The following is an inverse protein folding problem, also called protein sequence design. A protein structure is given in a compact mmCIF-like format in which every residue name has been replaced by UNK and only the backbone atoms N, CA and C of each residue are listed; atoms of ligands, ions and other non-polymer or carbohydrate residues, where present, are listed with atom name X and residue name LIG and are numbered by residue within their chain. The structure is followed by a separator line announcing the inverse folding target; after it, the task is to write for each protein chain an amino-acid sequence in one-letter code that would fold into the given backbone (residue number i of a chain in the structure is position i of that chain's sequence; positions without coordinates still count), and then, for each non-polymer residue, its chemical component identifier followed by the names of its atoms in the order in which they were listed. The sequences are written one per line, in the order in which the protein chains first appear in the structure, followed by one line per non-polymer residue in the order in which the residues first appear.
data_IF_559309684714
#
_entry.id   IF_559309684714
#
_cell.length_a   1.000
_cell.length_b   1.000
_cell.length_c   1.000
_cell.angle_alpha   90.00
_cell.angle_beta   90.00
_cell.angle_gamma   90.00
#
_symmetry.space_group_name_H-M   'P 1'
#
loop_
_entity.id
_entity.type
_entity.pdbx_description
1 polymer ?
#
# COMPACT_ATOMS: atom_id res chain seq x y z
N UNK A 1 7.65 23.97 -15.15
CA UNK A 1 6.44 24.05 -15.83
C UNK A 1 5.30 23.20 -14.49
N UNK A 2 4.57 24.07 -13.79
CA UNK A 2 4.18 23.39 -13.18
C UNK A 2 2.49 23.12 -13.33
N UNK A 3 2.35 21.65 -13.58
CA UNK A 3 1.73 20.71 -13.63
C UNK A 3 0.06 20.39 -13.13
N UNK A 4 -0.22 21.92 -12.07
CA UNK A 4 -1.08 21.97 -11.25
C UNK A 4 -2.49 22.44 -12.20
N UNK A 5 -2.46 22.19 -12.88
CA UNK A 5 -3.93 23.34 -13.51
C UNK A 5 -4.77 22.48 -14.25
N UNK A 6 -4.94 20.99 -14.35
CA UNK A 6 -5.61 20.53 -15.27
C UNK A 6 -6.80 19.27 -15.24
N UNK A 7 -6.85 18.94 -13.59
CA UNK A 7 -7.62 17.77 -13.35
C UNK A 7 -9.13 18.34 -12.65
N UNK A 8 -9.92 18.05 -13.35
CA UNK A 8 -11.05 18.22 -12.62
C UNK A 8 -11.71 17.11 -11.99
N UNK A 9 -11.65 17.74 -10.77
CA UNK A 9 -12.43 16.59 -9.58
C UNK A 9 -13.93 16.53 -10.70
N UNK A 10 -14.15 14.84 -10.76
CA UNK A 10 -15.44 14.71 -11.34
C UNK A 10 -16.01 14.80 -9.91
N UNK A 11 -17.09 15.66 -9.57
CA UNK A 11 -18.10 15.43 -8.57
C UNK A 11 -19.29 13.89 -8.76
N UNK A 12 -18.66 12.93 -8.41
CA UNK A 12 -18.84 11.63 -9.06
C UNK A 12 -19.40 11.08 -7.46
N UNK A 13 -20.37 11.07 -6.89
CA UNK A 13 -20.78 10.01 -6.04
C UNK A 13 -21.27 8.38 -6.41
N UNK A 14 -20.03 7.75 -5.67
CA UNK A 14 -20.47 6.22 -5.86
C UNK A 14 -20.76 5.50 -4.57
N UNK A 15 -22.34 5.31 -4.36
CA UNK A 15 -22.67 4.63 -3.44
C UNK A 15 -22.11 3.30 -2.48
N UNK A 16 -22.21 3.60 -1.11
CA UNK A 16 -21.30 2.46 -0.67
C UNK A 16 -21.67 0.81 -1.24
N UNK A 17 -22.64 0.93 -2.03
CA UNK A 17 -22.94 -0.96 -2.38
C UNK A 17 -22.44 -0.66 -3.32
N UNK A 18 -22.09 -0.20 -4.80
CA UNK A 18 -21.66 0.05 -5.67
C UNK A 18 -19.82 -0.28 -5.26
N UNK A 19 -19.55 0.78 -4.07
CA UNK A 19 -17.93 0.52 -4.56
C UNK A 19 -17.77 -0.91 -3.68
N UNK A 20 -18.39 -1.56 -2.67
CA UNK A 20 -18.64 -3.04 -2.41
C UNK A 20 -18.62 -3.52 -3.21
N UNK A 21 -19.31 -3.89 -4.34
CA UNK A 21 -19.44 -4.48 -5.39
C UNK A 21 -18.21 -4.79 -5.96
N UNK A 22 -17.69 -3.44 -6.62
CA UNK A 22 -16.36 -3.75 -7.10
C UNK A 22 -15.16 -4.16 -6.40
N UNK A 23 -15.23 -4.02 -4.67
CA UNK A 23 -14.15 -4.43 -4.06
C UNK A 23 -14.24 -6.16 -3.64
N UNK A 24 -15.19 -6.57 -4.12
CA UNK A 24 -15.47 -7.80 -3.82
C UNK A 24 -15.19 -8.67 -5.02
N UNK A 25 -15.36 -8.07 -6.67
CA UNK A 25 -14.68 -8.12 -7.65
C UNK A 25 -13.69 -8.35 -7.81
N UNK A 26 -12.25 -6.99 -7.30
CA UNK A 26 -11.05 -7.31 -7.37
C UNK A 26 -10.97 -8.02 -6.45
N UNK A 27 -10.92 -8.38 -5.53
CA UNK A 27 -10.34 -9.59 -4.60
C UNK A 27 -10.90 -10.85 -4.98
N UNK A 28 -11.94 -10.83 -5.68
CA UNK A 28 -11.70 -12.82 -6.03
C UNK A 28 -10.76 -12.51 -6.96
N UNK A 29 -10.72 -11.57 -8.35
CA UNK A 29 -9.70 -11.50 -9.50
C UNK A 29 -8.31 -11.69 -9.04
N UNK A 30 -7.85 -11.10 -7.84
CA UNK A 30 -6.91 -11.08 -7.17
C UNK A 30 -6.38 -12.50 -6.12
N UNK A 31 -7.59 -13.58 -6.06
CA UNK A 31 -7.45 -14.47 -5.64
C UNK A 31 -7.84 -14.72 -4.33
N UNK A 32 -8.63 -13.62 -3.99
CA UNK A 32 -8.91 -14.27 -2.47
C UNK A 32 -9.81 -15.19 -2.06
N UNK A 33 -9.54 -15.80 -1.53
CA UNK A 33 -10.49 -16.84 -0.86
C UNK A 33 -11.57 -16.58 0.06
N UNK A 34 -12.59 -16.42 -0.08
CA UNK A 34 -13.96 -16.22 0.63
C UNK A 34 -14.69 -16.90 1.42
N UNK A 35 -13.96 -18.17 1.55
CA UNK A 35 -14.41 -19.89 1.95
C UNK A 35 -12.98 -19.39 3.62
N UNK A 36 -12.18 -18.70 3.56
CA UNK A 36 -11.05 -18.22 4.18
C UNK A 36 -10.63 -17.23 5.37
N UNK A 37 -12.08 -15.83 4.71
CA UNK A 37 -11.96 -14.45 5.16
C UNK A 37 -13.13 -13.72 4.49
N UNK A 38 -13.64 -12.74 4.63
CA UNK A 38 -14.40 -11.82 4.17
C UNK A 38 -14.06 -10.15 4.46
N UNK A 39 -14.77 -9.53 3.57
CA UNK A 39 -14.73 -8.06 3.45
C UNK A 39 -16.04 -7.47 4.26
N UNK A 40 -15.68 -6.49 5.61
CA UNK A 40 -16.59 -5.68 6.40
C UNK A 40 -16.71 -4.52 6.13
N UNK A 41 -17.04 -3.48 7.23
CA UNK A 41 -16.78 -2.22 7.18
C UNK A 41 -16.62 -1.78 8.81
N UNK A 42 -15.72 -0.78 8.27
CA UNK A 42 -15.13 0.10 10.00
C UNK A 42 -14.70 1.13 9.21
N UNK A 43 -14.66 2.29 10.81
CA UNK A 43 -14.01 3.15 10.74
C UNK A 43 -12.32 3.56 9.92
N UNK A 44 -11.32 2.24 10.41
CA UNK A 44 -10.59 2.39 9.37
C UNK A 44 -9.88 1.01 8.84
N UNK A 45 -9.85 0.77 7.10
CA UNK A 45 -9.31 0.04 6.88
C UNK A 45 -8.04 -0.64 7.40
N UNK A 46 -8.11 -2.22 7.72
CA UNK A 46 -7.23 -3.15 8.50
C UNK A 46 -7.91 -4.42 7.85
N UNK A 47 -6.58 -5.42 8.20
CA UNK A 47 -6.40 -6.98 7.47
C UNK A 47 -5.93 -7.40 9.07
N UNK A 48 -6.71 -8.77 9.20
CA UNK A 48 -6.10 -9.49 10.53
C UNK A 48 -7.40 -10.77 10.82
N UNK A 49 -6.73 -11.30 11.60
CA UNK A 49 -7.34 -12.44 11.76
C UNK A 49 -6.52 -14.18 12.02
N UNK A 50 -6.62 -15.04 11.60
CA UNK A 50 -5.26 -16.46 11.14
C UNK A 50 -5.66 -16.16 9.71
N UNK A 51 -4.98 -17.52 8.93
CA UNK A 51 -4.68 -17.97 7.76
C UNK A 51 -5.94 -18.27 7.59
N UNK A 52 -6.32 -19.03 8.38
CA UNK A 52 -8.37 -19.89 7.85
C UNK A 52 -9.20 -19.03 7.89
N UNK A 53 -9.25 -17.67 8.85
CA UNK A 53 -10.23 -16.64 8.77
C UNK A 53 -9.82 -15.51 9.11
N UNK A 54 -9.14 -14.83 7.52
CA UNK A 54 -8.52 -13.49 7.26
C UNK A 54 -9.89 -12.72 6.92
N UNK A 55 -9.60 -11.65 8.04
CA UNK A 55 -10.72 -10.78 7.91
C UNK A 55 -10.88 -9.21 7.78
N UNK A 56 -11.12 -8.75 6.70
CA UNK A 56 -10.40 -7.46 5.51
C UNK A 56 -11.98 -6.39 6.02
N UNK A 57 -11.41 -5.63 6.84
CA UNK A 57 -12.38 -4.07 6.81
C UNK A 57 -12.19 -2.87 6.06
N UNK A 58 -13.06 -2.03 5.52
CA UNK A 58 -12.87 -1.03 4.68
C UNK A 58 -13.98 -0.25 5.24
N UNK A 59 -13.54 0.87 4.79
CA UNK A 59 -14.31 2.70 5.06
C UNK A 59 -14.63 2.94 3.58
N UNK A 60 -16.07 3.29 3.24
CA UNK A 60 -16.62 3.48 2.23
C UNK A 60 -16.72 5.17 2.29
N UNK A 61 -16.54 6.00 1.20
CA UNK A 61 -16.90 7.44 1.02
C UNK A 61 -17.17 7.83 -0.04
N UNK A 62 -18.40 8.15 -0.11
CA UNK A 62 -19.42 8.36 -1.45
C UNK A 62 -18.78 9.35 -2.79
N UNK A 63 -18.07 9.85 -2.11
CA UNK A 63 -17.12 11.22 -2.42
C UNK A 63 -15.49 10.81 -2.77
N UNK A 64 -14.94 9.69 -2.29
CA UNK A 64 -14.00 8.96 -2.78
C UNK A 64 -13.86 7.38 -3.03
N UNK A 65 -14.43 7.27 -3.85
CA UNK A 65 -14.97 5.98 -4.42
C UNK A 65 -12.84 5.43 -4.33
N UNK A 66 -11.81 6.05 -5.08
CA UNK A 66 -10.58 5.35 -5.05
C UNK A 66 -9.79 5.14 -3.81
N UNK A 67 -9.69 6.28 -3.42
CA UNK A 67 -9.10 5.74 -1.95
C UNK A 67 -9.58 4.46 -1.44
N UNK A 68 -11.36 4.35 -1.19
CA UNK A 68 -11.95 3.06 -0.46
C UNK A 68 -11.12 2.07 -1.86
N UNK A 69 -11.15 2.08 -2.74
CA UNK A 69 -11.27 0.43 -3.17
C UNK A 69 -9.48 0.21 -3.48
N UNK A 70 -8.87 1.53 -3.47
CA UNK A 70 -6.88 1.22 -3.34
C UNK A 70 -6.71 0.66 -2.05
N UNK A 71 -7.28 1.22 -0.66
CA UNK A 71 -7.75 0.08 0.67
C UNK A 71 -8.47 -0.78 0.46
N UNK A 72 -8.96 -1.33 -0.30
CA UNK A 72 -9.92 -2.79 -0.52
C UNK A 72 -8.42 -3.48 -1.30
N UNK A 73 -7.48 -3.17 -2.03
CA UNK A 73 -6.76 -3.83 -2.71
C UNK A 73 -5.42 -4.21 -1.84
N UNK A 74 -5.11 -2.89 -1.04
CA UNK A 74 -3.94 -3.03 -0.41
C UNK A 74 -4.19 -4.33 0.87
N UNK A 75 -5.47 -4.04 1.56
CA UNK A 75 -6.02 -5.52 2.81
C UNK A 75 -6.01 -6.35 2.01
N UNK A 76 -6.33 -6.46 0.39
CA UNK A 76 -6.34 -7.93 0.24
C UNK A 76 -4.62 -8.73 0.29
N UNK A 77 -3.88 -7.28 -0.29
CA UNK A 77 -2.44 -7.88 -0.31
C UNK A 77 -2.05 -8.36 1.16
N UNK A 78 -2.04 -7.90 2.22
CA UNK A 78 -2.44 -8.57 3.77
C UNK A 78 -2.70 -9.87 3.78
N UNK A 79 -4.65 -9.72 3.44
CA UNK A 79 -5.11 -11.26 3.49
C UNK A 79 -4.07 -12.20 2.51
N UNK A 80 -3.84 -11.82 1.22
CA UNK A 80 -3.85 -12.93 1.09
C UNK A 80 -1.71 -13.36 1.36
N UNK A 81 -0.70 -13.25 1.93
CA UNK A 81 0.02 -13.33 2.63
C UNK A 81 -0.99 -14.11 3.69
N UNK A 82 -1.76 -13.60 4.67
CA UNK A 82 -1.93 -14.93 5.39
C UNK A 82 -2.36 -15.89 4.85
N UNK A 83 -3.26 -16.10 3.98
CA UNK A 83 -4.05 -17.15 3.28
C UNK A 83 -2.50 -17.96 2.54
N UNK A 84 -1.82 -17.04 2.48
CA UNK A 84 -0.57 -18.14 1.66
C UNK A 84 0.53 -18.37 2.62
N UNK A 85 0.12 -18.82 3.93
CA UNK A 85 1.12 -19.57 5.04
C UNK A 85 1.29 -20.72 4.58
N UNK A 86 2.29 -21.01 5.24
CA UNK A 86 2.42 -22.55 5.48
C UNK A 86 1.27 -23.52 6.39
N UNK A 87 0.33 -24.36 5.89
CA UNK A 87 -0.52 -25.13 6.32
C UNK A 87 0.46 -26.04 7.39
N UNK A 88 1.54 -26.68 7.30
CA UNK A 88 2.16 -27.73 7.31
C UNK A 88 2.63 -27.09 8.79
N UNK A 89 3.07 -25.54 9.64
CA UNK A 89 3.67 -25.10 10.59
C UNK A 89 2.16 -24.51 11.28
N UNK A 90 0.98 -25.17 11.19
CA UNK A 90 -0.19 -23.77 11.92
C UNK A 90 -0.01 -24.04 13.00
N UNK A 91 -0.57 -23.04 13.54
CA UNK A 91 -0.12 -22.93 15.40
C UNK A 91 1.38 -22.60 15.80
N UNK A 92 2.48 -22.83 14.79
CA UNK A 92 3.71 -22.76 15.43
C UNK A 92 4.22 -21.14 15.02
N UNK A 93 5.34 -20.71 15.87
CA UNK A 93 5.69 -19.13 15.87
C UNK A 93 6.53 -19.66 14.41
N UNK A 94 7.13 -20.00 13.78
CA UNK A 94 7.71 -20.58 12.03
C UNK A 94 6.55 -20.36 10.89
N UNK A 95 5.60 -20.46 11.32
CA UNK A 95 4.19 -20.59 10.55
C UNK A 95 3.56 -19.25 10.00
N UNK A 96 3.91 -18.49 11.35
CA UNK A 96 3.60 -16.94 11.09
C UNK A 96 4.12 -15.85 9.89
N UNK A 97 3.17 -15.20 9.84
CA UNK A 97 4.20 -14.10 9.08
C UNK A 97 5.12 -13.80 9.23
N UNK A 98 6.17 -13.53 8.62
CA UNK A 98 7.70 -12.54 8.81
C UNK A 98 7.46 -11.06 8.85
N UNK A 99 7.01 -10.60 10.16
CA UNK A 99 7.16 -8.97 10.47
C UNK A 99 6.58 -8.33 9.62
N UNK A 100 6.52 -6.74 9.61
CA UNK A 100 5.84 -6.06 9.24
C UNK A 100 6.25 -5.64 7.89
N UNK A 101 7.59 -5.29 7.96
CA UNK A 101 8.27 -5.26 6.31
C UNK A 101 7.66 -6.01 5.75
N UNK A 102 7.93 -7.40 5.62
CA UNK A 102 7.29 -8.52 4.73
C UNK A 102 5.47 -8.16 4.33
N UNK A 103 5.20 -8.18 5.51
CA UNK A 103 3.74 -8.30 5.72
C UNK A 103 3.52 -6.92 4.37
N UNK A 104 3.75 -5.77 5.00
CA UNK A 104 3.58 -4.68 4.37
C UNK A 104 4.01 -5.03 2.54
N UNK A 105 5.01 -5.11 1.97
CA UNK A 105 5.58 -5.39 0.86
C UNK A 105 4.48 -6.53 0.40
N UNK A 106 3.25 -7.04 1.11
CA UNK A 106 2.56 -7.90 0.39
C UNK A 106 1.22 -6.77 -0.15
N UNK A 107 0.99 -5.95 0.87
CA UNK A 107 -0.05 -5.14 0.22
C UNK A 107 0.66 -4.15 -0.85
N UNK A 108 1.39 -3.57 -0.66
CA UNK A 108 2.02 -2.94 -1.14
C UNK A 108 2.43 -3.08 -3.28
N UNK A 109 3.22 -4.60 -3.04
CA UNK A 109 2.98 -5.23 -4.25
C UNK A 109 1.74 -5.16 -4.96
N UNK A 110 0.59 -5.81 -4.56
CA UNK A 110 -0.76 -5.74 -5.15
C UNK A 110 -0.72 -4.11 -5.35
N UNK A 111 -1.11 -3.06 -4.13
CA UNK A 111 -1.90 -2.06 -4.40
C UNK A 111 -0.63 -0.83 -5.11
N UNK A 112 0.64 -0.52 -4.71
CA UNK A 112 1.54 0.29 -5.43
C UNK A 112 2.20 -0.12 -6.95
N UNK A 113 2.16 -1.54 -6.96
CA UNK A 113 3.37 -1.56 -8.02
C UNK A 113 2.23 -2.47 -9.05
N UNK A 114 1.43 -3.39 -8.94
CA UNK A 114 0.42 -4.15 -9.79
C UNK A 114 -0.48 -3.43 -10.33
N UNK A 115 -1.77 -2.63 -8.96
CA UNK A 115 -2.88 -1.88 -9.11
C UNK A 115 -2.42 -0.65 -9.66
N UNK A 116 -1.53 -0.17 -9.42
CA UNK A 116 -0.87 1.63 -10.16
C UNK A 116 -0.47 1.41 -11.04
N UNK A 117 -0.22 0.50 -11.76
CA UNK A 117 0.51 0.21 -13.34
C UNK A 117 -0.11 0.32 -14.56
N UNK A 118 -0.44 0.93 -15.76
CA UNK A 118 -0.85 1.23 -16.77
C UNK A 118 -1.93 0.13 -16.81
N UNK A 119 -1.22 -0.80 -17.48
CA UNK A 119 -1.78 -2.57 -17.76
C UNK A 119 -2.96 -2.66 -16.89
N UNK A 120 -2.88 -2.66 -15.56
CA UNK A 120 -4.05 -2.83 -14.64
C UNK A 120 -4.91 -1.61 -14.80
N UNK A 121 -4.82 -0.48 -15.09
CA UNK A 121 -6.29 0.39 -15.52
C UNK A 121 -6.60 0.28 -16.67
N UNK A 122 -6.20 -0.24 -17.80
CA UNK A 122 -6.71 -1.15 -18.96
C UNK A 122 -7.52 -1.92 -18.96
N UNK A 123 -7.52 -2.41 -17.72
CA UNK A 123 -8.62 -3.60 -17.33
C UNK A 123 -9.63 -2.74 -16.08
N UNK A 124 -9.54 -2.05 -15.10
CA UNK A 124 -10.61 -1.31 -14.38
C UNK A 124 -10.87 -0.20 -15.02
N UNK A 125 -10.47 -0.13 -15.98
CA UNK A 125 -11.37 1.27 -16.39
C UNK A 125 -12.59 1.17 -17.05
N UNK A 126 -12.99 0.10 -17.66
CA UNK A 126 -14.25 -0.55 -18.30
C UNK A 126 -15.12 -1.23 -17.21
N UNK A 127 -14.22 -2.40 -16.13
CA UNK A 127 -14.78 -2.78 -15.36
C UNK A 127 -15.92 -1.36 -14.24
N UNK A 128 -14.89 -0.61 -13.91
CA UNK A 128 -15.43 0.90 -13.58
C UNK A 128 -16.72 1.40 -14.12
N UNK A 129 -16.20 1.56 -15.22
CA UNK A 129 -17.90 1.97 -16.63
C UNK A 129 -18.96 1.38 -15.99
N UNK A 130 -18.54 -0.01 -16.49
CA UNK A 130 -19.93 -1.07 -15.92
C UNK A 130 -20.17 -1.24 -14.63
N UNK A 131 -19.52 -1.32 -13.82
CA UNK A 131 -20.16 -1.24 -12.12
C UNK A 131 -20.77 0.22 -11.73
N UNK A 132 -20.15 1.39 -11.98
CA UNK A 132 -20.60 2.85 -11.97
C UNK A 132 -21.92 3.17 -12.83
N UNK A 133 -21.85 2.91 -13.93
CA UNK A 133 -22.77 3.29 -15.18
C UNK A 133 -22.52 4.70 -15.25
N UNK A 134 -21.22 4.55 -15.66
CA UNK A 134 -20.61 6.24 -16.24
C UNK A 134 -19.74 5.75 -17.54
N UNK A 135 -19.81 6.50 -18.08
CA UNK A 135 -19.13 6.89 -19.65
C UNK A 135 -18.11 8.29 -19.85
N UNK A 136 -17.39 8.44 -20.76
CA UNK A 136 -16.92 9.82 -20.93
C UNK A 136 -15.29 9.25 -21.20
N UNK A 137 -14.63 10.68 -21.31
CA UNK A 137 -13.15 10.46 -21.27
C UNK A 137 -12.37 10.41 -20.47
N UNK A 138 -12.84 11.30 -18.97
CA UNK A 138 -13.03 11.12 -17.90
C UNK A 138 -12.13 9.62 -17.16
N UNK A 139 -12.96 8.89 -17.64
CA UNK A 139 -13.31 6.77 -17.28
C UNK A 139 -12.50 6.19 -17.82
N UNK A 140 -11.54 7.07 -18.97
CA UNK A 140 -10.48 6.14 -19.42
C UNK A 140 -9.44 5.56 -19.20
N UNK A 141 -8.81 4.62 -18.95
CA UNK A 141 -7.70 4.23 -18.07
C UNK A 141 -6.72 5.09 -18.20
N UNK A 142 -6.08 5.67 -19.03
CA UNK A 142 -5.02 6.70 -18.83
C UNK A 142 -6.00 8.12 -18.26
N UNK A 143 -7.03 8.41 -18.16
CA UNK A 143 -7.19 9.34 -17.24
C UNK A 143 -7.39 8.98 -15.91
N UNK A 144 -8.32 7.71 -15.23
CA UNK A 144 -7.91 7.25 -14.02
C UNK A 144 -6.85 7.45 -13.32
N UNK A 145 -5.39 6.60 -14.65
CA UNK A 145 -4.69 6.37 -14.10
C UNK A 145 -3.39 7.86 -13.77
N UNK A 146 -3.54 8.71 -14.30
CA UNK A 146 -3.25 10.24 -13.91
C UNK A 146 -3.62 10.31 -12.61
N UNK A 147 -5.00 10.33 -12.56
CA UNK A 147 -5.24 10.52 -11.16
C UNK A 147 -5.00 9.72 -10.17
N UNK A 148 -5.00 8.89 -10.26
CA UNK A 148 -4.02 7.57 -9.55
C UNK A 148 -2.80 7.87 -8.89
N UNK A 149 -2.28 8.60 -10.01
CA UNK A 149 -0.37 9.16 -9.59
C UNK A 149 -0.40 10.03 -9.22
N UNK A 150 -1.54 11.07 -9.17
CA UNK A 150 -1.43 12.51 -8.67
C UNK A 150 -0.57 12.92 -7.62
N UNK A 151 0.68 13.26 -7.34
CA UNK A 151 1.19 14.04 -6.25
C UNK A 151 0.78 15.19 -5.64
N UNK A 152 0.50 15.20 -4.59
CA UNK A 152 -0.55 16.53 -3.94
C UNK A 152 0.25 16.06 -2.24
N UNK A 153 1.46 16.93 -1.78
CA UNK A 153 1.70 16.81 -0.15
C UNK A 153 0.64 17.43 0.30
N UNK A 154 0.68 16.82 1.62
CA UNK A 154 0.05 17.11 2.66
C UNK A 154 0.22 16.67 4.33
N UNK A 155 -0.59 17.26 4.96
CA UNK A 155 -0.18 17.25 6.53
C UNK A 155 -0.20 15.60 6.98
N UNK A 156 -1.41 15.06 6.31
CA UNK A 156 -1.61 13.99 6.99
C UNK A 156 -1.03 12.41 5.86
N UNK A 157 -0.08 11.68 6.93
CA UNK A 157 0.49 10.50 6.59
C UNK A 157 -0.45 9.59 5.55
N UNK A 158 -1.38 9.11 6.27
CA UNK A 158 -2.23 8.19 5.84
C UNK A 158 -2.98 8.82 4.37
N UNK A 159 -3.14 9.77 4.25
CA UNK A 159 -3.33 10.52 2.84
C UNK A 159 -2.41 10.89 2.04
N UNK A 160 -0.85 10.59 2.18
CA UNK A 160 -0.05 11.44 1.50
C UNK A 160 0.38 10.12 0.63
N UNK A 161 0.26 10.76 -0.76
CA UNK A 161 1.04 10.46 -2.17
C UNK A 161 2.35 9.47 -2.25
N UNK A 162 2.60 8.20 -2.69
CA UNK A 162 3.42 7.94 -2.70
C UNK A 162 4.82 8.32 -3.25
N UNK A 163 5.34 9.07 -3.75
CA UNK A 163 6.53 10.01 -3.49
C UNK A 163 6.28 11.31 -1.99
N UNK A 164 5.64 11.55 -1.44
CA UNK A 164 6.09 12.24 -0.27
C UNK A 164 5.59 11.43 0.91
N UNK A 165 5.23 10.21 0.68
CA UNK A 165 5.11 9.20 2.06
C UNK A 165 6.43 8.66 2.87
N UNK A 166 7.51 8.64 1.89
CA UNK A 166 8.68 8.19 2.41
C UNK A 166 9.19 9.43 3.52
N UNK A 167 8.99 10.74 3.30
CA UNK A 167 9.37 12.16 3.95
C UNK A 167 8.71 12.17 5.20
N UNK A 168 6.76 11.52 5.40
CA UNK A 168 6.58 11.25 6.46
C UNK A 168 7.01 10.19 7.23
N UNK A 169 7.60 9.29 6.57
CA UNK A 169 8.18 8.02 7.44
C UNK A 169 9.24 8.79 8.35
N UNK A 170 10.39 9.02 7.43
CA UNK A 170 11.78 9.58 7.57
C UNK A 170 11.48 10.51 8.77
N UNK A 171 10.42 11.55 8.76
CA UNK A 171 10.39 12.78 10.02
C UNK A 171 9.64 12.35 11.15
N UNK A 172 9.26 11.07 11.30
CA UNK A 172 8.74 10.39 12.06
C UNK A 172 9.77 9.17 12.92
N UNK A 173 10.30 8.35 12.23
CA UNK A 173 12.04 7.74 13.01
C UNK A 173 12.81 8.76 13.69
N UNK A 174 13.53 9.63 12.67
CA UNK A 174 13.83 10.75 13.31
C UNK A 174 13.92 11.16 14.61
N UNK A 175 12.83 12.01 15.04
CA UNK A 175 12.10 12.54 15.68
C UNK A 175 11.67 10.94 16.88
N UNK A 176 11.47 10.10 16.81
CA UNK A 176 11.59 8.84 17.64
C UNK A 176 12.84 8.49 18.24
N UNK A 177 13.93 8.25 17.04
CA UNK A 177 15.26 8.67 17.64
C UNK A 177 15.48 9.36 18.56
N UNK A 178 15.54 11.15 18.32
CA UNK A 178 15.89 11.57 19.70
C UNK A 178 14.79 11.95 20.33
N UNK A 179 13.63 11.13 20.87
CA UNK A 179 12.92 11.35 21.99
C UNK A 179 13.42 10.11 22.80
N UNK A 180 13.54 8.82 22.26
CA UNK A 180 14.13 7.53 22.90
C UNK A 180 16.00 8.08 23.31
N UNK A 181 16.98 8.94 22.86
CA UNK A 181 17.76 9.51 22.97
C UNK A 181 17.92 10.03 23.86
N UNK A 182 16.68 10.74 24.29
CA UNK A 182 17.02 12.44 25.38
C UNK A 182 16.98 13.47 24.77
N UNK A 183 17.70 13.59 23.37
CA UNK A 183 18.18 14.69 22.80
C UNK A 183 16.75 15.24 22.57
N UNK A 184 15.71 15.07 22.49
CA UNK A 184 14.35 15.90 22.53
C UNK A 184 13.56 15.76 23.58
N UNK A 185 12.53 16.48 24.30
CA UNK A 185 11.64 15.83 25.26
C UNK A 185 10.33 16.10 24.83
N UNK A 186 9.46 15.52 24.95
CA UNK A 186 8.04 15.43 24.84
C UNK A 186 7.26 16.89 24.84
N UNK A 187 7.90 17.81 25.44
CA UNK A 187 7.63 19.25 25.27
C UNK A 187 7.63 19.96 24.11
N UNK A 188 8.95 19.55 23.65
CA UNK A 188 9.38 20.41 21.95
C UNK A 188 8.90 19.51 21.35
N UNK A 189 8.17 18.25 21.20
CA UNK A 189 7.95 17.74 19.83
C UNK A 189 7.03 18.43 19.06
N UNK A 190 6.43 19.30 19.10
CA UNK A 190 5.49 20.06 18.54
C UNK A 190 5.99 20.86 17.70
N UNK A 191 7.20 21.67 18.20
CA UNK A 191 8.07 22.77 17.82
C UNK A 191 9.10 21.92 16.47
N UNK A 192 9.48 21.28 16.93
CA UNK A 192 10.50 19.95 15.94
C UNK A 192 9.65 19.78 14.75
N UNK A 193 8.48 19.01 15.50
CA UNK A 193 8.15 18.26 14.45
C UNK A 193 7.79 19.39 13.60
N UNK A 194 7.24 20.45 13.45
CA UNK A 194 6.83 21.64 12.37
C UNK A 194 8.12 22.33 12.09
N UNK A 195 9.28 22.48 12.31
CA UNK A 195 10.67 22.58 11.78
C UNK A 195 11.11 21.93 10.94
N UNK A 196 11.37 20.44 11.02
CA UNK A 196 10.94 19.07 10.39
C UNK A 196 10.29 19.38 8.97
N UNK A 197 9.04 19.08 9.70
CA UNK A 197 7.76 19.04 8.59
C UNK A 197 8.47 20.66 7.08
N UNK A 198 8.25 21.60 7.73
CA UNK A 198 8.56 22.67 6.89
C UNK A 198 10.36 22.16 5.76
N UNK A 199 11.19 21.66 6.45
CA UNK A 199 12.28 21.47 5.88
C UNK A 199 11.82 20.63 4.79
N UNK A 200 11.10 19.57 4.79
CA UNK A 200 10.43 18.30 3.93
C UNK A 200 9.35 18.52 3.46
N UNK A 201 8.90 19.49 3.59
CA UNK A 201 7.71 19.49 2.51
C UNK A 201 7.37 20.92 2.24
N UNK A 202 7.66 22.12 3.13
CA UNK A 202 8.09 23.58 2.53
C UNK A 202 6.84 24.59 2.89
N UNK A 203 6.20 24.16 4.01
CA UNK A 203 4.92 24.15 4.50
C UNK A 203 4.46 23.50 6.16
N UNK A 204 3.94 24.16 7.11
CA UNK A 204 3.79 23.74 8.59
C UNK A 204 2.36 22.94 8.73
N UNK A 205 1.78 22.61 9.36
CA UNK A 205 0.77 21.89 9.83
C UNK A 205 0.10 22.95 11.04
N UNK A 206 -1.07 23.73 11.00
CA UNK A 206 -1.28 24.39 11.45
C UNK A 206 -1.81 24.51 12.87
N UNK A 207 -1.86 22.86 13.32
CA UNK A 207 -1.90 22.57 14.59
C UNK A 207 -1.19 21.09 15.44
N UNK A 208 -1.37 20.74 16.31
CA UNK A 208 -1.05 19.35 16.73
C UNK A 208 -1.75 18.19 16.19
N UNK A 209 -3.13 18.69 15.96
CA UNK A 209 -3.72 16.94 15.52
C UNK A 209 -3.31 16.79 14.26
N UNK A 210 -2.95 17.62 13.22
CA UNK A 210 -2.77 17.53 12.06
C UNK A 210 -1.34 17.70 11.53
N UNK A 211 -0.27 17.48 12.77
CA UNK A 211 0.82 17.47 13.33
C UNK A 211 1.22 16.25 13.90
N UNK A 212 1.77 16.60 15.00
CA UNK A 212 2.59 15.20 16.13
C UNK A 212 1.27 14.53 16.64
N UNK A 213 0.14 14.98 16.34
CA UNK A 213 -0.74 13.78 17.10
C UNK A 213 -1.69 13.06 16.21
N UNK A 214 -1.49 13.18 14.58
CA UNK A 214 -2.00 12.48 13.91
C UNK A 214 -2.02 11.26 13.90
N UNK A 215 -0.76 10.68 14.73
CA UNK A 215 -0.91 8.91 14.55
C UNK A 215 -0.76 8.32 15.80
N UNK A 216 -1.46 7.13 16.23
CA UNK A 216 -1.65 6.86 17.18
C UNK A 216 -0.37 5.88 17.69
N UNK A 217 0.43 5.78 17.02
CA UNK A 217 1.71 4.18 17.02
C UNK A 217 2.31 4.88 17.98
N UNK A 218 2.53 5.85 19.03
CA UNK A 218 3.32 6.38 19.97
C UNK A 218 2.44 6.18 21.51
N UNK A 219 1.75 6.45 21.23
CA UNK A 219 0.61 6.05 22.11
C UNK A 219 0.09 4.62 22.82
N UNK A 220 0.08 3.96 21.43
CA UNK A 220 0.06 2.64 21.69
C UNK A 220 1.80 2.00 22.10
N UNK A 221 2.68 2.36 22.55
CA UNK A 221 4.03 1.72 22.30
C UNK A 221 4.79 1.36 21.83
N UNK A 222 3.90 1.65 19.87
CA UNK A 222 4.86 0.97 18.93
C UNK A 222 6.08 1.75 18.36
N UNK A 223 6.67 2.17 18.90
CA UNK A 223 8.14 2.80 18.79
C UNK A 223 9.47 1.79 17.79
N UNK A 224 9.73 2.33 16.91
CA UNK A 224 10.63 1.42 15.90
C UNK A 224 9.60 0.74 14.42
N UNK A 225 8.32 1.39 14.54
CA UNK A 225 7.58 0.45 13.67
C UNK A 225 7.13 1.53 12.37
N UNK A 226 7.42 2.94 12.05
CA UNK A 226 6.88 3.27 11.63
C UNK A 226 8.49 3.36 10.29
N UNK A 227 9.26 2.94 10.39
CA UNK A 227 10.38 2.27 9.49
C UNK A 227 9.61 1.49 8.11
N UNK A 228 8.84 -0.05 9.43
CA UNK A 228 8.49 -0.81 8.63
C UNK A 228 7.40 -0.20 7.23
N UNK A 229 6.55 0.92 7.13
CA UNK A 229 6.09 1.26 5.83
C UNK A 229 6.80 1.69 4.53
N UNK A 230 8.23 2.34 4.66
CA UNK A 230 8.80 2.68 3.52
C UNK A 230 10.14 1.00 3.52
N UNK A 231 9.87 0.48 4.21
CA UNK A 231 10.76 -0.86 4.12
C UNK A 231 9.99 -1.66 3.57
N UNK A 232 8.57 -1.87 3.71
CA UNK A 232 7.77 -2.58 2.83
C UNK A 232 7.43 -2.09 1.59
N UNK A 233 7.60 -0.88 1.23
CA UNK A 233 7.76 -0.27 -0.26
C UNK A 233 8.53 -0.16 -0.98
N UNK A 234 10.19 -0.29 -0.24
CA UNK A 234 11.09 -1.02 -1.07
C UNK A 234 11.40 -2.06 -1.33
N UNK A 235 10.48 -2.74 -0.22
CA UNK A 235 10.65 -4.68 -0.44
C UNK A 235 9.87 -4.78 -1.40
N UNK A 236 8.50 -4.55 -1.42
CA UNK A 236 7.27 -4.32 -2.95
C UNK A 236 8.18 -4.00 -4.25
N UNK A 237 8.40 -2.98 -4.36
CA UNK A 237 8.95 -3.08 -5.53
C UNK A 237 10.49 -3.57 -5.91
N UNK A 238 11.09 -4.30 -4.88
CA UNK A 238 12.22 -5.01 -5.59
C UNK A 238 11.63 -6.71 -5.63
N UNK A 239 10.62 -6.99 -5.12
CA UNK A 239 9.97 -8.27 -5.38
C UNK A 239 9.08 -8.08 -7.25
N UNK A 240 8.48 -7.35 -6.91
CA UNK A 240 7.91 -6.71 -8.20
C UNK A 240 8.49 -6.90 -9.46
N UNK A 241 9.77 -5.92 -9.50
CA UNK A 241 10.83 -6.00 -10.30
C UNK A 241 11.50 -7.50 -10.68
N UNK A 242 11.63 -8.42 -9.44
CA UNK A 242 12.20 -9.29 -9.62
C UNK A 242 11.33 -10.52 -10.23
N UNK A 243 9.63 -10.43 -10.03
CA UNK A 243 9.15 -11.34 -11.17
C UNK A 243 8.68 -10.77 -12.11
N UNK A 244 8.71 -9.65 -12.52
CA UNK A 244 8.62 -8.84 -13.62
C UNK A 244 9.88 -9.17 -14.55
N UNK A 245 10.81 -9.19 -14.27
CA UNK A 245 12.15 -10.09 -14.82
C UNK A 245 12.30 -11.28 -15.00
N UNK A 246 11.53 -12.18 -14.49
CA UNK A 246 11.71 -13.82 -14.74
C UNK A 246 10.17 -14.50 -15.26
N UNK A 247 9.04 -13.23 -15.05
CA UNK A 247 7.83 -13.66 -15.42
C UNK A 247 7.21 -12.49 -16.86
N UNK A 248 8.07 -12.45 -17.62
CA UNK A 248 7.79 -11.02 -18.63
C UNK A 248 6.25 -10.77 -18.83
N UNK A 249 5.25 -11.95 -18.71
CA UNK A 249 3.93 -11.68 -19.51
C UNK A 249 3.18 -10.44 -18.07
N UNK A 250 4.04 -10.73 -16.97
CA UNK A 250 3.05 -10.48 -15.71
C UNK A 250 2.16 -9.13 -15.98
N UNK A 251 3.01 -8.47 -16.53
CA UNK A 251 2.07 -7.05 -17.23
C UNK A 251 0.79 -7.19 -18.28
N UNK A 252 1.33 -8.06 -18.94
CA UNK A 252 0.04 -8.11 -20.15
C UNK A 252 -0.96 -8.99 -19.12
N UNK A 253 -0.87 -10.02 -18.50
CA UNK A 253 -1.75 -10.10 -17.73
C UNK A 253 -2.71 -9.69 -16.61
N UNK A 254 -1.67 -8.19 -15.89
CA UNK A 254 -2.59 -7.29 -15.46
C UNK A 254 -3.46 -6.90 -16.02
N UNK A 255 -3.34 -6.74 -17.21
CA UNK A 255 -4.23 -5.95 -18.52
C UNK A 255 -5.34 -6.60 -18.55
N UNK A 256 -5.37 -7.75 -18.26
CA UNK A 256 -6.17 -8.47 -18.36
C UNK A 256 -6.91 -9.24 -17.09
N UNK A 257 -6.71 -8.50 -15.87
CA UNK A 257 -7.01 -8.50 -14.72
C UNK A 257 -6.65 -10.31 -14.25
N UNK A 258 -5.84 -10.84 -14.78
CA UNK A 258 -5.19 -11.84 -14.31
C UNK A 258 -3.98 -11.75 -12.94
N UNK A 259 -4.29 -12.42 -12.09
CA UNK A 259 -2.79 -11.61 -11.03
C UNK A 259 -2.45 -13.09 -10.92
N UNK A 260 -2.90 -14.38 -11.46
CA UNK A 260 -2.68 -15.52 -11.22
C UNK A 260 -0.71 -15.99 -10.87
N UNK A 261 -0.20 -15.38 -11.93
CA UNK A 261 1.52 -15.88 -11.70
C UNK A 261 1.61 -15.13 -11.15
N UNK A 262 1.57 -13.80 -10.93
CA UNK A 262 2.02 -13.02 -9.55
C UNK A 262 2.09 -13.80 -7.99
N UNK A 263 0.11 -14.19 -8.18
CA UNK A 263 0.17 -14.59 -7.06
C UNK A 263 1.23 -16.55 -6.37
N UNK A 264 0.98 -16.86 -7.93
CA UNK A 264 2.09 -18.29 -7.53
C UNK A 264 2.84 -17.78 -7.18
N UNK A 265 3.87 -16.35 -7.97
CA UNK A 265 5.48 -16.19 -7.45
C UNK A 265 5.58 -16.06 -5.92
N UNK A 266 4.41 -14.74 -5.58
CA UNK A 266 4.41 -14.57 -4.21
C UNK A 266 4.76 -16.02 -3.17
N UNK A 267 3.96 -16.60 -3.32
CA UNK A 267 3.33 -17.85 -2.71
C UNK A 267 4.25 -18.54 -2.24
N UNK A 268 5.19 -18.76 -3.83
CA UNK A 268 6.38 -19.73 -3.47
C UNK A 268 7.66 -19.07 -3.10
N UNK A 269 7.77 -17.75 -3.21
CA UNK A 269 9.17 -17.37 -3.06
C UNK A 269 8.93 -16.48 -1.54
N UNK A 270 7.80 -16.09 -1.36
CA UNK A 270 7.67 -15.45 -0.08
C UNK A 270 6.68 -16.27 0.93
N UNK A 271 5.58 -16.28 0.74
CA UNK A 271 4.52 -16.78 2.04
C UNK A 271 5.06 -18.15 2.56
N UNK A 272 4.94 -19.31 1.39
CA UNK A 272 5.52 -20.29 1.63
C UNK A 272 6.66 -20.50 2.87
N UNK A 273 7.46 -19.75 3.08
CA UNK A 273 8.64 -19.61 4.09
C UNK A 273 7.73 -19.22 5.16
N UNK A 274 6.73 -19.04 6.21
CA UNK A 274 6.39 -17.88 6.89
C UNK A 274 8.05 -17.47 7.72
N UNK A 275 7.62 -17.75 9.00
CA UNK A 275 8.67 -16.86 9.65
C UNK A 275 10.31 -17.82 9.83
N UNK A 276 10.25 -18.35 8.92
CA UNK A 276 11.47 -19.31 9.39
C UNK A 276 12.92 -19.05 8.57
N UNK A 277 12.81 -17.84 7.82
CA UNK A 277 14.21 -17.21 7.07
C UNK A 277 14.03 -16.04 7.87
N UNK A 278 14.75 -14.99 7.95
CA UNK A 278 15.03 -13.83 8.14
C UNK A 278 14.74 -12.58 6.98
N UNK A 279 13.64 -11.47 7.15
CA UNK A 279 13.28 -10.81 6.22
C UNK A 279 14.69 -10.85 4.76
N UNK A 280 16.08 -10.41 5.31
CA UNK A 280 16.85 -10.54 4.31
C UNK A 280 17.26 -11.74 3.67
N UNK A 281 17.11 -12.99 4.24
CA UNK A 281 17.19 -14.26 3.47
C UNK A 281 16.10 -14.19 2.49
N UNK A 282 14.83 -13.91 2.84
CA UNK A 282 14.07 -13.85 2.16
C UNK A 282 13.71 -13.26 0.96
N UNK A 283 14.15 -12.25 1.22
CA UNK A 283 14.86 -10.69 0.28
C UNK A 283 15.48 -11.07 -1.18
N UNK A 284 17.01 -11.77 -0.46
CA UNK A 284 17.75 -12.53 -1.30
C UNK A 284 17.25 -13.41 -1.93
N UNK A 285 16.71 -14.44 -1.70
CA UNK A 285 16.05 -15.67 -2.51
C UNK A 285 15.38 -15.61 -3.22
N UNK A 286 14.27 -14.43 -3.12
CA UNK A 286 13.47 -14.19 -3.60
C UNK A 286 13.77 -13.09 -5.11
N UNK A 287 14.73 -12.23 -4.99
CA UNK A 287 15.44 -11.76 -5.50
C UNK A 287 16.60 -11.76 -5.88
N UNK A 288 17.80 -12.00 -5.65
CA UNK A 288 19.01 -12.14 -5.58
C UNK A 288 19.62 -11.55 -4.59
N UNK A 289 19.12 -10.61 -3.90
CA UNK A 289 20.10 -9.63 -3.22
C UNK A 289 19.03 -9.17 -2.04
N UNK A 290 19.94 -8.81 -0.49
CA UNK A 290 19.30 -8.48 0.58
C UNK A 290 18.19 -6.63 -0.25
N UNK A 291 17.51 -6.43 1.21
CA UNK A 291 16.93 -5.16 0.55
C UNK A 291 18.02 -4.03 0.12
N UNK A 292 17.54 -3.64 -1.27
CA UNK A 292 18.09 -2.68 -1.74
C UNK A 292 17.18 -1.46 -2.31
N UNK A 293 17.27 -0.06 -1.44
CA UNK A 293 16.66 0.95 -2.14
C UNK A 293 16.65 1.39 -3.34
N UNK A 294 17.53 0.55 -4.08
CA UNK A 294 17.77 1.54 -5.56
C UNK A 294 16.75 0.77 -6.55
N UNK A 295 15.82 -0.44 -6.09
CA UNK A 295 14.82 -0.31 -6.96
C UNK A 295 13.55 -0.06 -6.47
N UNK A 296 13.22 0.64 -5.32
CA UNK A 296 12.69 1.55 -4.79
C UNK A 296 12.52 3.16 -5.67
N UNK A 297 13.55 3.57 -5.62
CA UNK A 297 14.47 4.92 -6.26
C UNK A 297 14.08 5.20 -7.74
N UNK A 298 14.19 3.47 -8.34
CA UNK A 298 14.20 4.10 -9.80
C UNK A 298 12.81 2.98 -10.40
N UNK A 299 11.82 2.73 -9.71
CA UNK A 299 10.46 2.89 -9.67
C UNK A 299 10.05 4.29 -9.70
N UNK A 300 9.87 4.92 -8.73
CA UNK A 300 9.71 6.35 -8.45
C UNK A 300 10.08 7.31 -9.51
N UNK A 301 11.53 7.09 -10.22
CA UNK A 301 11.88 7.93 -11.39
C UNK A 301 10.99 7.31 -12.02
N UNK A 302 11.22 6.54 -12.56
CA UNK A 302 10.19 5.44 -13.77
C UNK A 302 8.69 5.92 -14.02
N UNK A 303 8.50 5.87 -12.97
CA UNK A 303 6.90 6.26 -12.70
C UNK A 303 6.46 7.77 -12.78
N UNK A 304 7.43 9.00 -12.00
CA UNK A 304 7.23 10.18 -12.14
C UNK A 304 7.93 11.12 -12.30
N UNK A 305 8.93 10.91 -13.00
CA UNK A 305 9.93 11.33 -13.77
C UNK A 305 9.96 11.43 -15.43
N UNK A 306 9.34 11.28 -16.02
CA UNK A 306 9.18 10.82 -17.17
C UNK A 306 8.28 11.90 -18.14
#
# INVERSE_FOLDING_TARGET
MCIRDRYTVIPFQVTEKKQKKLGLKLMAQQGFNFQKGRLDKSAHPFSGGIPDDVRITTRYDEQDWASSLMGVIHETGHALYEQGLPKEWRGQPVGDARGMVLHESQSLTLEMQACRSREFFEFLAPVIADEFDVSGKEWSASALHQKCLRITPNFIRVDADELTYPLHVILRYRLEQSLLSGDLSVKELPLAWNDMFMKSFGFRPTNDRDGCLQDIHWYDGAFGYFPTYTLGAMAAAQLFSAVVKVEPKILSKLKQGDFSDLLVWLREHVHSWGSYYSTDEIMERATGTPLDPSFYISHLKSRYMQ
#
